data_IF_973634604194
#
_entry.id   IF_973634604194
#
_cell.length_a   1.000
_cell.length_b   1.000
_cell.length_c   1.000
_cell.angle_alpha   90.00
_cell.angle_beta   90.00
_cell.angle_gamma   90.00
#
_symmetry.space_group_name_H-M   'P 1'
#
loop_
_entity.id
_entity.type
_entity.pdbx_description
1 polymer ?
#
# COMPACT_ATOMS: atom_id res chain seq x y z
N UNK A 1 7.72 -18.42 23.27
CA UNK A 1 6.83 -17.01 23.23
C UNK A 1 6.09 -16.83 22.14
N UNK A 2 4.83 -16.94 22.42
CA UNK A 2 3.67 -17.10 21.11
C UNK A 2 3.54 -15.91 20.19
N UNK A 3 3.83 -16.08 19.24
CA UNK A 3 3.48 -15.16 17.41
C UNK A 3 2.29 -14.52 18.36
N UNK A 4 0.86 -15.19 18.30
CA UNK A 4 -0.24 -14.69 18.88
C UNK A 4 -0.02 -13.17 19.53
N UNK A 5 0.36 -13.31 20.56
CA UNK A 5 0.36 -12.30 21.83
C UNK A 5 1.74 -11.28 21.06
N UNK A 6 2.80 -11.99 20.32
CA UNK A 6 3.70 -10.97 19.16
C UNK A 6 2.90 -9.74 18.78
N UNK A 7 1.91 -9.99 17.48
CA UNK A 7 1.02 -9.23 16.83
C UNK A 7 -0.53 -8.49 17.26
N UNK A 8 -1.33 -9.56 18.75
CA UNK A 8 -1.77 -9.08 18.94
C UNK A 8 -3.42 -9.40 18.45
N UNK A 9 -3.27 -10.26 17.57
CA UNK A 9 -4.53 -10.97 16.30
C UNK A 9 -5.43 -11.39 17.11
N UNK A 10 -6.13 -10.97 17.37
CA UNK A 10 -7.24 -11.81 18.90
C UNK A 10 -8.31 -12.17 17.88
N UNK A 11 -9.11 -11.86 16.92
CA UNK A 11 -10.47 -12.09 16.71
C UNK A 11 -10.67 -12.47 15.08
N UNK A 12 -11.47 -13.08 14.39
CA UNK A 12 -12.65 -13.29 12.95
C UNK A 12 -12.60 -11.81 12.44
N UNK A 13 -12.87 -10.91 13.63
CA UNK A 13 -13.41 -9.93 12.98
C UNK A 13 -11.79 -8.57 12.24
N UNK A 14 -10.92 -8.84 13.25
CA UNK A 14 -9.34 -8.17 12.49
C UNK A 14 -9.51 -8.78 10.76
N UNK A 15 -9.34 -10.32 10.97
CA UNK A 15 -9.20 -11.06 9.27
C UNK A 15 -10.05 -9.97 7.72
N UNK A 16 -11.29 -9.79 8.75
CA UNK A 16 -12.58 -9.47 8.11
C UNK A 16 -12.41 -7.35 7.60
N UNK A 17 -11.52 -6.88 8.88
CA UNK A 17 -11.17 -5.62 8.15
C UNK A 17 -10.20 -5.45 7.50
N UNK A 18 -8.89 -6.42 7.67
CA UNK A 18 -7.67 -6.50 7.18
C UNK A 18 -8.05 -6.62 5.17
N UNK A 19 -9.10 -7.56 5.16
CA UNK A 19 -9.74 -7.73 3.55
C UNK A 19 -10.19 -6.76 3.16
N UNK A 20 -11.21 -6.13 3.99
CA UNK A 20 -11.71 -4.54 3.54
C UNK A 20 -10.77 -4.09 3.44
N UNK A 21 -10.03 -3.48 4.05
CA UNK A 21 -8.38 -2.13 4.29
C UNK A 21 -7.39 -2.99 2.53
N UNK A 22 -7.30 -3.78 2.22
CA UNK A 22 -7.00 -4.00 0.96
C UNK A 22 -7.83 -4.38 0.09
N UNK A 23 -9.22 -4.31 0.02
CA UNK A 23 -9.84 -4.20 -1.23
C UNK A 23 -9.62 -2.36 -1.61
N UNK A 24 -10.25 -1.80 -0.54
CA UNK A 24 -9.90 -0.80 -0.37
C UNK A 24 -8.56 -0.09 -0.96
N UNK A 25 -7.56 -0.17 -0.23
CA UNK A 25 -6.39 0.21 -0.77
C UNK A 25 -6.09 0.09 -1.91
N UNK A 26 -6.11 -1.42 -2.33
CA UNK A 26 -5.93 -1.56 -3.88
C UNK A 26 -6.32 -1.19 -5.34
N UNK A 27 -7.93 -0.66 -5.15
CA UNK A 27 -8.07 0.59 -6.14
C UNK A 27 -7.98 2.20 -5.83
N UNK A 28 -7.70 2.20 -4.62
CA UNK A 28 -6.92 3.73 -4.08
C UNK A 28 -6.35 3.58 -4.32
N UNK A 29 -4.71 3.07 -4.53
CA UNK A 29 -3.48 3.40 -4.78
C UNK A 29 -3.47 3.18 -6.23
N UNK A 30 -4.15 2.54 -7.46
CA UNK A 30 -3.90 2.71 -8.81
C UNK A 30 -4.94 4.39 -9.04
N UNK A 31 -6.03 4.42 -8.27
CA UNK A 31 -6.62 5.60 -8.42
C UNK A 31 -5.96 7.13 -8.24
N UNK A 32 -4.79 6.62 -7.10
CA UNK A 32 -4.19 7.97 -6.93
C UNK A 32 -2.41 7.84 -7.84
N UNK A 33 -2.40 6.70 -7.98
CA UNK A 33 -1.32 6.79 -9.23
C UNK A 33 -1.52 7.64 -10.68
N UNK A 34 -2.69 7.59 -11.01
CA UNK A 34 -3.78 7.80 -12.25
C UNK A 34 -3.63 9.30 -12.14
N UNK A 35 -4.31 9.73 -10.98
CA UNK A 35 -4.21 11.34 -10.36
C UNK A 35 -2.83 11.67 -10.63
N UNK A 36 -1.99 11.12 -9.91
CA UNK A 36 -0.34 11.63 -9.64
C UNK A 36 0.03 11.54 -11.37
N UNK A 37 -0.09 10.93 -11.97
CA UNK A 37 0.35 10.65 -13.72
C UNK A 37 -0.28 11.69 -14.24
N UNK A 38 -1.62 12.13 -14.13
CA UNK A 38 -2.13 12.94 -14.84
C UNK A 38 -2.00 14.46 -14.25
N UNK A 39 -1.61 14.86 -13.16
CA UNK A 39 -0.62 15.84 -12.29
C UNK A 39 0.75 16.34 -13.05
N UNK A 40 1.46 15.03 -13.52
CA UNK A 40 2.53 15.58 -14.30
C UNK A 40 2.20 15.56 -15.90
N UNK A 41 1.09 15.68 -16.33
CA UNK A 41 0.30 15.28 -17.84
C UNK A 41 0.55 14.08 -18.89
N UNK A 42 0.99 13.32 -17.86
CA UNK A 42 0.91 11.67 -18.71
C UNK A 42 -0.36 11.09 -18.62
N UNK A 43 -1.24 11.18 -19.87
CA UNK A 43 -2.60 10.69 -20.60
C UNK A 43 -2.39 9.72 -21.12
N UNK A 44 -3.63 8.53 -20.98
CA UNK A 44 -2.99 7.52 -21.73
C UNK A 44 -3.22 7.73 -23.35
N UNK A 45 -3.59 8.72 -24.23
CA UNK A 45 -3.80 9.20 -25.29
C UNK A 45 -2.37 9.67 -25.45
N UNK A 46 -1.66 10.17 -24.69
CA UNK A 46 -0.24 10.79 -24.72
C UNK A 46 1.13 10.19 -24.61
N UNK A 47 1.13 8.79 -23.77
CA UNK A 47 1.90 8.07 -23.83
C UNK A 47 1.30 6.63 -23.93
N UNK A 48 2.31 6.03 -24.99
CA UNK A 48 2.24 4.52 -25.55
C UNK A 48 1.48 3.39 -24.39
N UNK A 49 0.76 2.85 -24.35
CA UNK A 49 0.15 1.97 -23.18
C UNK A 49 1.21 1.02 -22.55
N UNK A 50 2.48 0.55 -22.95
CA UNK A 50 3.15 0.26 -22.43
C UNK A 50 3.66 1.14 -21.33
N UNK A 51 4.45 2.24 -21.94
CA UNK A 51 5.18 3.11 -21.04
C UNK A 51 4.09 3.86 -20.02
N UNK A 52 3.00 4.25 -20.17
CA UNK A 52 1.54 4.34 -19.10
C UNK A 52 1.58 3.32 -17.80
N UNK A 53 1.15 1.88 -18.28
CA UNK A 53 1.40 1.01 -17.50
C UNK A 53 2.76 0.25 -16.73
N UNK A 54 3.64 1.01 -17.04
CA UNK A 54 5.04 1.17 -16.59
C UNK A 54 5.03 2.23 -15.49
N UNK A 55 5.13 3.36 -15.76
CA UNK A 55 5.01 4.50 -14.90
C UNK A 55 3.76 4.16 -13.70
N UNK A 56 2.96 3.97 -14.51
CA UNK A 56 1.65 3.61 -13.57
C UNK A 56 1.89 2.72 -12.34
N UNK A 57 2.78 1.51 -12.56
CA UNK A 57 3.08 0.27 -11.80
C UNK A 57 4.23 0.77 -10.64
N UNK A 58 5.41 1.47 -11.20
CA UNK A 58 6.36 2.15 -10.34
C UNK A 58 5.81 3.35 -9.64
N UNK A 59 4.64 4.08 -9.74
CA UNK A 59 3.97 4.65 -8.84
C UNK A 59 3.18 4.20 -7.85
N UNK A 60 2.64 3.16 -8.37
CA UNK A 60 1.74 2.07 -7.18
C UNK A 60 2.67 1.47 -6.46
N UNK A 61 3.71 0.89 -6.36
CA UNK A 61 4.38 0.32 -5.85
C UNK A 61 4.89 0.94 -4.33
N UNK A 62 5.56 1.72 -4.36
CA UNK A 62 6.20 2.67 -3.51
C UNK A 62 4.81 3.48 -2.86
N UNK A 63 4.38 3.61 -3.42
CA UNK A 63 2.36 4.29 -2.55
C UNK A 63 1.49 3.43 -1.83
N UNK A 64 1.48 1.99 -2.09
CA UNK A 64 0.57 0.93 -1.88
C UNK A 64 1.10 0.93 -0.19
N UNK A 65 2.34 0.46 0.05
CA UNK A 65 2.85 0.55 1.73
C UNK A 65 2.77 1.41 2.26
N UNK A 66 2.82 2.76 2.15
CA UNK A 66 2.27 3.63 2.39
C UNK A 66 0.81 4.00 2.92
N UNK A 67 -0.07 4.07 2.09
CA UNK A 67 -1.11 4.01 2.38
C UNK A 67 -1.68 2.72 3.31
N UNK A 68 -1.08 1.59 3.10
CA UNK A 68 -1.60 0.55 3.78
C UNK A 68 -1.38 0.65 5.71
N UNK A 69 -0.22 1.17 5.92
CA UNK A 69 0.17 1.97 6.98
C UNK A 69 -1.23 2.74 7.71
N UNK A 70 -1.08 3.86 6.54
CA UNK A 70 -2.27 5.02 6.87
C UNK A 70 -3.66 4.21 7.57
N UNK A 71 -3.60 3.55 6.63
CA UNK A 71 -5.21 2.57 6.80
C UNK A 71 -5.19 2.01 7.76
N UNK A 72 -4.03 1.30 8.08
CA UNK A 72 -4.01 0.43 9.23
C UNK A 72 -3.92 1.35 10.85
N UNK A 73 -3.45 2.69 10.85
CA UNK A 73 -3.47 3.48 11.69
C UNK A 73 -5.13 4.08 12.11
N UNK A 74 -5.77 4.52 11.35
CA UNK A 74 -6.99 4.23 11.07
C UNK A 74 -8.21 3.90 11.52
N UNK A 75 -8.14 1.76 10.89
CA UNK A 75 -8.74 1.09 11.94
C UNK A 75 -8.56 0.82 12.66
N UNK A 76 -7.58 0.98 12.99
CA UNK A 76 -6.84 0.98 14.77
C UNK A 76 -5.98 -0.82 14.32
N UNK A 77 -5.87 -1.32 13.57
CA UNK A 77 -4.86 -2.36 12.96
C UNK A 77 -3.36 -2.37 12.39
N UNK A 78 -2.64 -1.12 13.04
CA UNK A 78 -1.55 -0.55 13.16
C UNK A 78 -0.79 -1.24 13.02
N UNK A 79 -0.63 -2.08 14.14
CA UNK A 79 0.12 -3.31 14.75
C UNK A 79 0.56 -4.65 13.42
N UNK A 80 -0.50 -4.65 12.61
CA UNK A 80 -0.23 -5.55 11.93
C UNK A 80 0.17 -4.79 10.27
N UNK A 81 -0.47 -3.44 10.32
CA UNK A 81 -0.14 -3.00 8.62
C UNK A 81 1.38 -1.73 9.28
N UNK A 82 1.55 -1.89 10.35
CA UNK A 82 3.13 -0.78 10.07
C UNK A 82 3.92 -2.14 9.82
N UNK A 83 4.39 -2.92 10.68
CA UNK A 83 5.36 -3.48 9.92
C UNK A 83 5.38 -4.55 8.68
N UNK A 84 3.86 -4.78 8.40
CA UNK A 84 3.92 -5.17 7.09
C UNK A 84 4.09 -4.13 5.82
N UNK A 85 3.84 -3.14 5.90
CA UNK A 85 4.37 -1.96 5.33
C UNK A 85 5.86 -1.45 4.89
N UNK A 86 6.30 -1.87 6.39
CA UNK A 86 7.92 -1.12 6.39
C UNK A 86 8.34 -2.31 5.87
N UNK A 87 8.08 -4.01 5.89
CA UNK A 87 8.40 -5.01 5.04
C UNK A 87 8.80 -4.62 4.15
N UNK A 88 7.24 -4.24 3.23
CA UNK A 88 7.35 -3.98 2.16
C UNK A 88 7.97 -3.37 1.73
N UNK A 89 8.20 -1.87 1.93
CA UNK A 89 8.91 -0.64 1.60
C UNK A 89 11.10 -1.01 1.73
N UNK A 90 10.92 -1.99 2.34
CA UNK A 90 11.99 -2.78 2.15
C UNK A 90 12.14 -3.55 1.43
N UNK A 91 11.54 -4.42 1.09
CA UNK A 91 11.69 -4.94 0.07
C UNK A 91 11.33 -4.41 -1.93
N UNK A 92 11.23 -3.28 -1.56
CA UNK A 92 11.15 -2.28 -2.79
C UNK A 92 12.52 -1.66 -3.08
N UNK A 93 13.06 -1.46 -2.08
CA UNK A 93 14.71 -1.16 -1.83
C UNK A 93 14.36 0.04 -1.30
N UNK A 94 13.48 0.76 -0.96
CA UNK A 94 13.21 1.82 0.16
C UNK A 94 14.00 1.78 1.67
N UNK A 95 14.44 0.71 2.01
CA UNK A 95 14.61 0.41 2.87
C UNK A 95 15.89 0.84 4.10
N UNK A 96 16.17 2.20 3.34
CA UNK A 96 16.96 2.80 3.90
C UNK A 96 16.50 3.79 4.64
N UNK A 97 15.26 3.83 4.29
CA UNK A 97 14.53 5.08 4.74
C UNK A 97 14.05 4.87 6.18
N UNK A 98 14.41 3.96 7.19
CA UNK A 98 14.26 3.53 8.33
C UNK A 98 15.35 2.31 8.60
N UNK A 99 16.25 3.17 8.65
CA UNK A 99 17.63 2.24 9.35
C UNK A 99 18.07 3.70 10.45
#
# INVERSE_FOLDING_TARGET
MNLKERWGIESNFQMVIIFIVFAINGSLSAKMANFLMNLIGINEFNTHWFFYYLILLTLVLPLYPFMLMFFGYIFGQSKFFFPFGKKMLKTIGLGFIFN
#
